data_IF_573300677956
#
_entry.id   IF_573300677956
#
_cell.length_a   1.000
_cell.length_b   1.000
_cell.length_c   1.000
_cell.angle_alpha   90.00
_cell.angle_beta   90.00
_cell.angle_gamma   90.00
#
_symmetry.space_group_name_H-M   'P 1'
#
loop_
_entity.id
_entity.type
_entity.pdbx_description
1 polymer ?
#
# COMPACT_ATOMS: atom_id res chain seq x y z
N UNK A 1 -9.75 -8.20 3.56
CA UNK A 1 -8.69 -7.61 4.69
C UNK A 1 -7.75 -8.41 5.52
N UNK A 2 -8.32 -9.72 5.00
CA UNK A 2 -8.04 -10.67 6.56
C UNK A 2 -6.73 -11.76 6.11
N UNK A 3 -6.07 -11.78 4.49
CA UNK A 3 -4.97 -11.98 4.47
C UNK A 3 -3.88 -11.49 4.51
N UNK A 4 -3.94 -9.88 4.69
CA UNK A 4 -2.65 -9.34 5.24
C UNK A 4 -2.49 -9.60 6.32
N UNK A 5 -3.51 -9.42 7.48
CA UNK A 5 -3.54 -9.72 8.58
C UNK A 5 -3.34 -10.69 9.23
N UNK A 6 -3.74 -12.21 8.63
CA UNK A 6 -3.24 -13.08 8.74
C UNK A 6 -1.97 -13.83 8.27
N UNK A 7 -0.95 -12.57 7.60
CA UNK A 7 0.23 -13.35 7.00
C UNK A 7 1.15 -12.84 7.94
N UNK A 8 0.20 -11.09 8.74
CA UNK A 8 1.32 -10.74 10.17
C UNK A 8 1.27 -11.34 11.26
N UNK A 9 -0.12 -12.31 11.19
CA UNK A 9 -0.05 -13.31 12.55
C UNK A 9 1.41 -14.36 12.66
N UNK A 10 1.51 -14.98 11.35
CA UNK A 10 2.37 -16.15 11.09
C UNK A 10 3.43 -15.85 11.25
N UNK A 11 3.81 -14.69 10.82
CA UNK A 11 5.39 -13.75 10.78
C UNK A 11 5.89 -13.50 12.10
N UNK A 12 4.97 -13.11 12.48
CA UNK A 12 5.50 -12.97 14.35
C UNK A 12 6.08 -13.94 15.05
N UNK A 13 6.06 -15.06 14.83
CA UNK A 13 6.34 -16.45 15.28
C UNK A 13 8.12 -16.97 14.47
N UNK A 14 8.73 -16.01 13.41
CA UNK A 14 9.71 -16.03 12.79
C UNK A 14 10.28 -14.60 12.39
N UNK A 15 11.67 -14.49 13.66
CA UNK A 15 11.88 -13.11 13.87
C UNK A 15 12.96 -12.24 12.90
N UNK A 16 12.37 -12.76 11.53
CA UNK A 16 13.31 -11.80 10.58
C UNK A 16 11.74 -11.16 9.69
N UNK A 17 11.96 -10.14 9.25
CA UNK A 17 10.97 -8.91 8.87
C UNK A 17 10.23 -8.81 9.17
N UNK A 18 9.53 -8.44 10.84
CA UNK A 18 8.88 -7.99 11.40
C UNK A 18 8.27 -6.49 11.41
N UNK A 19 9.38 -5.26 11.05
CA UNK A 19 9.55 -4.12 10.83
C UNK A 19 9.07 -3.49 9.55
N UNK A 20 9.41 -4.33 8.48
CA UNK A 20 8.81 -4.12 7.04
C UNK A 20 7.62 -3.72 6.65
N UNK A 21 7.30 -5.42 7.75
CA UNK A 21 5.43 -5.43 6.85
C UNK A 21 5.14 -4.89 7.70
N UNK A 22 5.08 -4.46 8.85
CA UNK A 22 4.46 -3.32 9.82
C UNK A 22 4.18 -1.89 9.27
N UNK A 23 5.18 -1.71 8.81
CA UNK A 23 5.67 -0.33 7.81
C UNK A 23 4.55 -0.33 6.55
N UNK A 24 5.02 -1.08 5.86
CA UNK A 24 3.97 -1.23 4.84
C UNK A 24 2.54 -1.68 5.42
N UNK A 25 2.03 -2.37 5.83
CA UNK A 25 0.63 -2.27 6.32
C UNK A 25 0.38 -1.04 6.54
N UNK A 26 1.52 -0.38 7.81
CA UNK A 26 0.77 1.19 8.12
C UNK A 26 0.59 1.91 7.17
N UNK A 27 1.66 1.88 5.81
CA UNK A 27 1.69 2.85 4.96
C UNK A 27 0.44 2.59 3.98
N UNK A 28 -0.06 1.29 3.62
CA UNK A 28 -1.40 1.27 2.87
C UNK A 28 -2.39 1.69 3.78
N UNK A 29 -2.29 1.51 4.71
CA UNK A 29 -3.55 2.03 5.58
C UNK A 29 -3.77 3.58 5.53
N UNK A 30 -2.77 4.37 5.65
CA UNK A 30 -2.95 5.83 5.85
C UNK A 30 -3.31 6.36 4.23
N UNK A 31 -2.41 5.21 3.23
CA UNK A 31 -3.33 5.56 1.63
C UNK A 31 -4.71 5.53 1.71
N UNK A 32 -5.19 4.62 2.28
CA UNK A 32 -6.66 4.00 1.97
C UNK A 32 -7.27 5.29 2.76
N UNK A 33 -7.07 5.62 4.17
CA UNK A 33 -8.12 6.79 4.87
C UNK A 33 -7.63 8.00 4.28
N UNK A 34 -6.72 8.88 3.42
CA UNK A 34 -6.25 9.58 2.13
C UNK A 34 -7.15 9.50 1.28
N UNK A 35 -7.58 8.15 0.43
CA UNK A 35 -8.87 7.75 -0.20
C UNK A 35 -9.56 8.12 0.01
N UNK A 36 -10.45 7.67 1.36
CA UNK A 36 -11.45 7.80 1.84
C UNK A 36 -11.87 8.90 2.43
N UNK A 37 -10.77 9.86 3.12
CA UNK A 37 -11.01 11.42 3.36
C UNK A 37 -11.40 12.40 2.17
N UNK A 38 -10.92 11.77 0.92
CA UNK A 38 -11.43 12.10 -0.60
C UNK A 38 -12.27 12.52 -1.01
N UNK A 39 -12.98 10.81 -1.23
CA UNK A 39 -13.90 10.41 -1.53
C UNK A 39 -15.32 10.75 -0.21
N UNK A 40 -15.21 10.65 0.59
CA UNK A 40 -16.52 10.61 1.65
C UNK A 40 -16.56 11.85 2.31
N UNK A 41 -15.27 12.40 2.13
CA UNK A 41 -15.13 14.10 3.27
C UNK A 41 -14.57 13.31 4.83
N UNK A 42 -13.89 11.87 5.23
CA UNK A 42 -13.46 11.75 6.38
C UNK A 42 -12.12 12.48 6.74
N UNK A 43 -11.95 13.01 8.13
CA UNK A 43 -11.01 13.43 8.27
C UNK A 43 -9.60 13.14 7.99
N UNK A 44 -8.71 13.64 7.84
CA UNK A 44 -7.46 13.05 7.58
C UNK A 44 -6.68 13.80 8.31
N UNK A 45 -5.83 13.14 9.65
CA UNK A 45 -5.27 14.13 10.15
C UNK A 45 -3.69 13.22 10.61
N UNK A 46 -3.55 13.08 9.68
CA UNK A 46 -1.59 12.67 9.63
C UNK A 46 -0.73 13.69 9.58
N UNK A 47 0.33 13.98 10.54
CA UNK A 47 1.37 14.71 9.94
C UNK A 47 1.97 14.40 8.77
N UNK A 48 2.79 15.58 8.38
CA UNK A 48 3.52 15.75 6.97
C UNK A 48 4.56 14.42 6.93
N UNK A 49 5.31 14.36 7.96
CA UNK A 49 6.21 13.38 8.48
C UNK A 49 5.72 12.24 8.18
N UNK A 50 4.42 11.80 8.39
CA UNK A 50 3.79 10.31 8.29
C UNK A 50 3.59 10.23 6.92
N UNK A 51 2.99 11.31 6.33
CA UNK A 51 2.55 11.29 5.12
C UNK A 51 3.65 10.82 3.92
N UNK A 52 4.82 11.41 4.20
CA UNK A 52 6.29 11.32 3.49
C UNK A 52 6.66 9.94 3.44
N UNK A 53 6.85 9.36 4.82
CA UNK A 53 6.98 8.28 5.08
C UNK A 53 6.41 7.71 4.51
N UNK A 54 5.07 7.64 4.70
CA UNK A 54 4.01 6.21 3.88
C UNK A 54 3.93 6.42 2.44
N UNK A 55 4.50 7.91 1.94
CA UNK A 55 4.67 7.56 0.07
C UNK A 55 5.58 7.06 -0.08
N UNK A 56 7.19 7.22 0.68
CA UNK A 56 8.18 6.64 0.62
C UNK A 56 8.09 4.81 0.87
N UNK A 57 7.56 4.24 1.49
CA UNK A 57 7.25 2.95 1.69
C UNK A 57 6.21 2.55 0.83
N UNK A 58 5.39 3.25 0.26
CA UNK A 58 4.19 2.43 -1.01
C UNK A 58 4.96 2.77 -1.91
N UNK A 59 5.91 3.81 -2.81
CA UNK A 59 6.79 3.85 -3.74
C UNK A 59 8.12 2.50 -3.89
N UNK A 60 8.67 2.02 -2.37
CA UNK A 60 9.35 1.07 -2.67
C UNK A 60 8.19 -0.08 -2.61
N UNK A 61 7.32 -0.32 -2.81
CA UNK A 61 6.17 -2.02 -2.86
C UNK A 61 6.36 -1.43 -4.61
N UNK A 62 6.03 -0.59 -5.31
CA UNK A 62 5.79 -0.59 -6.64
C UNK A 62 6.69 -1.33 -7.48
N UNK A 63 8.07 -1.57 -7.21
CA UNK A 63 8.60 -2.81 -8.40
C UNK A 63 8.80 -4.00 -8.25
N UNK A 64 8.04 -4.46 -6.89
CA UNK A 64 7.63 -5.94 -6.30
C UNK A 64 6.87 -6.39 -7.29
N UNK A 65 5.60 -5.11 -7.51
CA UNK A 65 4.16 -5.62 -7.96
C UNK A 65 4.31 -5.50 -10.00
N UNK A 66 5.40 -4.76 -10.17
CA UNK A 66 5.69 -4.23 -11.56
C UNK A 66 6.07 -5.80 -12.12
N UNK A 67 7.43 -6.12 -11.44
CA UNK A 67 7.70 -7.66 -11.38
C UNK A 67 6.92 -8.54 -11.73
N UNK A 68 5.66 -8.94 -10.52
CA UNK A 68 4.59 -9.69 -10.45
C UNK A 68 4.20 -9.65 -12.24
N UNK A 69 3.58 -8.52 -12.48
CA UNK A 69 3.19 -8.20 -13.71
C UNK A 69 3.70 -8.89 -14.79
N UNK A 70 5.19 -8.42 -14.78
CA UNK A 70 5.85 -8.91 -16.07
C UNK A 70 5.94 -10.48 -16.24
N UNK A 71 5.69 -11.05 -15.30
CA UNK A 71 6.10 -12.48 -14.69
C UNK A 71 4.82 -13.19 -15.03
N UNK A 72 3.32 -12.39 -14.96
CA UNK A 72 2.07 -12.87 -15.22
C UNK A 72 1.66 -13.53 -16.20
N UNK A 73 1.27 -14.21 -17.01
CA UNK A 73 0.94 -14.72 -18.12
C UNK A 73 -0.66 -13.86 -18.29
N UNK A 74 -0.11 -13.27 -19.74
CA UNK A 74 -1.15 -12.49 -20.66
C UNK A 74 -2.58 -13.20 -20.53
N UNK A 75 -3.73 -12.28 -19.91
CA UNK A 75 -4.47 -12.74 -19.83
C UNK A 75 -5.12 -13.30 -18.67
N UNK A 76 -4.41 -13.75 -17.38
CA UNK A 76 -4.76 -14.01 -15.98
C UNK A 76 -5.18 -13.30 -15.59
N UNK A 77 -6.10 -14.14 -14.30
CA UNK A 77 -6.74 -13.15 -13.64
C UNK A 77 -6.24 -12.60 -12.36
N UNK A 78 -4.56 -12.99 -12.16
CA UNK A 78 -3.78 -13.15 -11.35
C UNK A 78 -2.73 -11.63 -11.84
N UNK A 79 -2.70 -11.55 -13.55
CA UNK A 79 -1.85 -10.32 -14.26
C UNK A 79 -3.11 -9.02 -13.93
N UNK A 80 -4.23 -9.11 -13.67
CA UNK A 80 -5.78 -8.42 -14.06
C UNK A 80 -5.44 -7.80 -12.17
N UNK A 81 -5.35 -8.93 -11.28
CA UNK A 81 -5.65 -8.28 -9.85
C UNK A 81 -3.84 -7.94 -9.49
N UNK A 82 -2.49 -7.91 -10.17
CA UNK A 82 -1.62 -6.97 -10.00
C UNK A 82 -1.57 -5.54 -10.69
N UNK A 83 -2.17 -5.64 -11.62
CA UNK A 83 -2.66 -4.34 -12.54
C UNK A 83 -3.65 -3.43 -11.64
N UNK A 84 -4.29 -3.72 -11.50
CA UNK A 84 -5.58 -3.20 -10.12
C UNK A 84 -4.80 -2.77 -8.87
N UNK A 85 -3.96 -3.66 -8.49
CA UNK A 85 -3.01 -3.62 -7.50
C UNK A 85 -2.01 -2.29 -7.01
N UNK A 86 -1.43 -2.42 -8.36
CA UNK A 86 -0.42 -0.83 -8.68
C UNK A 86 -1.19 0.06 -9.16
N UNK A 87 -2.53 0.21 -10.26
CA UNK A 87 -3.40 1.23 -9.74
C UNK A 87 -4.24 1.82 -8.72
N UNK A 88 -4.09 0.97 -7.61
CA UNK A 88 -4.71 1.34 -6.32
C UNK A 88 -3.69 1.99 -5.56
N UNK A 89 -2.70 1.57 -5.64
CA UNK A 89 -1.21 2.17 -5.10
C UNK A 89 -1.35 3.55 -5.79
N UNK A 90 -1.10 3.57 -6.80
CA UNK A 90 -0.61 5.03 -7.82
C UNK A 90 -1.72 5.95 -7.18
N UNK A 91 -3.23 5.91 -6.72
CA UNK A 91 -3.59 6.35 -6.51
C UNK A 91 -3.81 6.95 -5.13
N UNK A 92 -3.37 5.80 -4.20
CA UNK A 92 -3.40 6.20 -2.96
C UNK A 92 -1.89 7.48 -2.79
N UNK A 93 -0.59 6.88 -3.34
CA UNK A 93 0.27 7.76 -3.54
C UNK A 93 -0.01 9.70 -4.02
N UNK A 94 -0.39 9.26 -5.12
CA UNK A 94 -1.67 10.50 -5.59
C UNK A 94 -2.33 11.41 -4.58
N UNK A 95 -2.87 10.97 -3.81
CA UNK A 95 -4.29 11.33 -2.87
C UNK A 95 -3.13 11.68 -1.69
N UNK A 96 -2.11 11.57 -1.35
CA UNK A 96 -1.35 11.55 0.17
C UNK A 96 -0.70 13.03 -0.67
N UNK A 97 0.27 12.95 -1.73
CA UNK A 97 0.77 14.32 -1.75
C UNK A 97 0.01 15.16 -2.33
N UNK A 98 -1.55 15.07 -2.64
CA UNK A 98 -2.58 15.97 -2.78
C UNK A 98 -2.94 16.31 -1.21
N UNK A 99 -2.47 16.07 -0.08
CA UNK A 99 -2.59 16.18 1.74
C UNK A 99 -0.90 17.09 1.85
N UNK A 100 -0.20 17.04 0.97
CA UNK A 100 0.69 18.13 1.17
C UNK A 100 1.02 19.80 0.45
N UNK A 101 -0.19 19.42 0.28
CA UNK A 101 -0.06 20.46 -0.93
C UNK A 101 -1.14 21.95 -0.32
#
# INVERSE_FOLDING_TARGET
MNKLTNACKTMTEKGSSTTLVKKRLNAVKIGLESLKGTWNGEDFNYSEEIILTSIEVLQGILPSIEKQIAKATEGSSQKTLNERRLTALLLAIESLENRLM
#
